data_IF_982862828517
#
_entry.id   IF_982862828517
#
_cell.length_a   1.000
_cell.length_b   1.000
_cell.length_c   1.000
_cell.angle_alpha   90.00
_cell.angle_beta   90.00
_cell.angle_gamma   90.00
#
_symmetry.space_group_name_H-M   'P 1'
#
loop_
_entity.id
_entity.type
_entity.pdbx_description
1 polymer ?
#
# COMPACT_ATOMS: atom_id res chain seq x y z
N UNK A 1 -7.34 -20.28 20.11
CA UNK A 1 -8.15 -19.99 19.10
C UNK A 1 -7.81 -19.16 18.00
N UNK A 2 -7.84 -19.52 16.67
CA UNK A 2 -7.63 -18.51 15.68
C UNK A 2 -8.21 -17.78 15.14
N UNK A 3 -8.15 -16.63 14.98
CA UNK A 3 -8.33 -15.67 14.10
C UNK A 3 -9.59 -15.78 12.96
N UNK A 4 -8.73 -16.88 11.69
CA UNK A 4 -9.08 -17.66 10.76
C UNK A 4 -10.37 -18.57 10.75
N UNK A 5 -9.92 -19.16 12.27
CA UNK A 5 -11.16 -19.85 12.36
C UNK A 5 -12.27 -19.48 13.13
N UNK A 6 -12.73 -18.29 13.79
CA UNK A 6 -13.47 -17.76 14.16
C UNK A 6 -14.25 -17.11 13.51
N UNK A 7 -13.58 -16.23 12.56
CA UNK A 7 -14.31 -15.48 11.20
C UNK A 7 -15.09 -16.59 10.40
N UNK A 8 -14.59 -17.79 10.50
CA UNK A 8 -15.55 -19.15 9.23
C UNK A 8 -16.50 -19.11 10.35
N UNK A 9 -16.90 -19.47 11.36
CA UNK A 9 -17.77 -19.85 12.29
C UNK A 9 -19.52 -19.03 11.67
N UNK A 10 -20.56 -20.04 11.64
CA UNK A 10 -21.87 -19.31 11.35
C UNK A 10 -22.35 -17.76 12.20
N UNK A 11 -21.81 -17.80 13.85
CA UNK A 11 -21.87 -17.05 14.37
C UNK A 11 -20.43 -16.38 14.89
N UNK A 12 -19.60 -15.31 14.70
CA UNK A 12 -18.32 -15.54 14.52
C UNK A 12 -18.15 -14.54 16.02
N UNK A 13 -19.29 -13.95 16.41
CA UNK A 13 -19.08 -13.41 17.44
C UNK A 13 -19.18 -11.59 17.05
N UNK A 14 -18.79 -10.87 18.47
CA UNK A 14 -18.43 -9.55 18.77
C UNK A 14 -17.44 -9.22 17.67
N UNK A 15 -17.29 -8.99 16.77
CA UNK A 15 -15.96 -8.28 15.85
C UNK A 15 -16.13 -6.76 16.20
N UNK A 16 -14.69 -6.81 16.38
CA UNK A 16 -14.76 -4.99 16.68
C UNK A 16 -13.46 -4.88 15.68
N UNK A 17 -14.25 -3.48 14.92
CA UNK A 17 -13.31 -2.37 14.27
C UNK A 17 -12.72 -1.34 14.69
N UNK A 18 -11.29 -1.06 14.54
CA UNK A 18 -10.53 0.13 15.39
C UNK A 18 -9.49 0.60 13.83
N UNK A 19 -9.69 1.73 13.95
CA UNK A 19 -9.34 2.25 13.23
C UNK A 19 -8.24 3.32 13.57
N UNK A 20 -6.96 3.22 13.04
CA UNK A 20 -6.02 4.20 13.09
C UNK A 20 -5.75 5.34 11.74
N UNK A 21 -5.67 6.79 11.89
CA UNK A 21 -5.68 7.70 10.97
C UNK A 21 -4.14 8.30 11.27
N UNK A 22 -3.36 7.85 10.34
CA UNK A 22 -2.10 8.45 10.31
C UNK A 22 -1.51 9.72 9.34
N UNK A 23 -1.22 10.69 10.02
CA UNK A 23 -0.99 11.72 9.30
C UNK A 23 0.01 12.33 9.35
N UNK A 24 1.12 11.66 9.76
CA UNK A 24 2.46 12.12 10.47
C UNK A 24 3.14 13.02 8.74
N UNK A 25 3.15 12.14 8.05
CA UNK A 25 3.59 12.39 6.75
C UNK A 25 3.37 13.98 5.96
N UNK A 26 2.06 14.41 6.69
CA UNK A 26 1.38 15.66 6.32
C UNK A 26 1.91 16.61 8.02
N UNK A 27 2.88 16.26 8.55
CA UNK A 27 3.02 17.44 9.50
C UNK A 27 1.73 17.03 10.98
N UNK A 28 0.92 16.08 10.57
CA UNK A 28 -0.10 16.00 11.86
C UNK A 28 0.55 14.97 12.33
N UNK A 29 -0.65 14.42 13.30
CA UNK A 29 -0.65 13.28 14.25
C UNK A 29 -1.27 12.03 13.72
N UNK A 30 -0.66 11.28 14.73
CA UNK A 30 -1.82 9.46 14.99
C UNK A 30 -3.10 9.76 15.94
N UNK A 31 -4.50 9.74 14.57
CA UNK A 31 -5.83 9.31 15.53
C UNK A 31 -6.06 8.16 16.29
N UNK A 32 -6.41 7.40 16.67
CA UNK A 32 -7.27 6.06 17.35
C UNK A 32 -8.53 6.44 17.41
N UNK A 33 -9.34 5.68 16.90
CA UNK A 33 -10.83 5.96 17.19
C UNK A 33 -11.50 4.09 16.77
N UNK A 34 -12.91 3.96 17.43
CA UNK A 34 -13.72 2.90 17.27
C UNK A 34 -14.89 2.97 17.29
N UNK A 35 -15.74 2.65 15.46
CA UNK A 35 -17.25 2.94 15.32
C UNK A 35 -18.21 2.37 16.26
N UNK A 36 -17.81 2.10 17.49
CA UNK A 36 -18.66 0.94 18.22
C UNK A 36 -19.58 1.62 19.11
N UNK A 37 -20.99 1.73 18.69
CA UNK A 37 -22.03 2.47 19.52
C UNK A 37 -22.06 1.85 21.05
N UNK A 38 -21.94 2.54 22.11
CA UNK A 38 -21.86 1.81 23.26
C UNK A 38 -21.11 1.14 24.14
N UNK A 39 -19.89 0.86 23.06
CA UNK A 39 -18.73 0.78 23.78
C UNK A 39 -17.81 2.28 24.20
N UNK A 40 -17.33 2.43 25.54
CA UNK A 40 -16.47 3.03 25.74
C UNK A 40 -14.98 3.52 25.49
N UNK A 41 -14.06 3.75 25.80
CA UNK A 41 -12.59 3.63 25.17
C UNK A 41 -12.02 2.05 25.49
N UNK A 42 -11.83 1.74 24.30
CA UNK A 42 -11.37 0.28 23.64
C UNK A 42 -9.40 0.56 23.91
N UNK A 43 -9.13 -0.80 24.71
CA UNK A 43 -7.46 -0.92 24.71
C UNK A 43 -7.01 -1.97 23.93
N UNK A 44 -6.53 -1.43 23.06
CA UNK A 44 -6.02 -2.78 21.85
C UNK A 44 -4.57 -2.84 22.10
N UNK A 45 -4.13 -3.62 22.37
CA UNK A 45 -2.35 -3.75 22.57
C UNK A 45 -1.55 -2.78 22.68
N UNK A 46 -2.42 -1.85 24.27
CA UNK A 46 -1.92 -0.86 24.95
C UNK A 46 -2.02 0.32 24.43
N UNK A 47 -2.75 0.47 23.44
CA UNK A 47 -3.40 1.73 22.83
C UNK A 47 -4.45 1.84 23.46
N UNK A 48 -5.21 3.33 23.53
CA UNK A 48 -6.27 3.53 23.48
C UNK A 48 -6.84 3.89 22.12
N UNK A 49 -7.67 3.40 21.94
CA UNK A 49 -8.64 3.96 21.20
C UNK A 49 -10.43 4.51 21.31
N UNK A 50 -10.59 5.91 20.98
CA UNK A 50 -12.07 6.58 21.23
C UNK A 50 -13.13 6.38 20.98
N UNK A 51 -14.38 6.80 21.29
CA UNK A 51 -15.48 5.86 20.42
C UNK A 51 -15.79 7.23 19.23
N UNK A 52 -16.03 6.92 18.17
CA UNK A 52 -16.29 8.14 17.08
C UNK A 52 -17.40 7.66 16.13
N UNK A 53 -18.44 8.87 15.58
CA UNK A 53 -19.40 7.75 14.84
C UNK A 53 -18.62 7.65 13.51
N UNK A 54 -18.90 6.31 13.15
CA UNK A 54 -18.43 5.84 11.52
C UNK A 54 -18.65 5.10 10.92
N UNK A 55 -19.29 5.73 9.59
CA UNK A 55 -19.88 4.19 8.94
C UNK A 55 -18.83 4.05 7.06
N UNK A 56 -18.45 3.35 7.46
CA UNK A 56 -17.77 2.40 6.63
C UNK A 56 -18.22 1.39 5.81
N UNK A 57 -17.83 1.79 4.61
CA UNK A 57 -18.47 1.09 3.24
C UNK A 57 -17.75 0.91 2.11
N UNK A 58 -17.54 -0.98 1.37
CA UNK A 58 -16.82 -1.07 0.15
C UNK A 58 -15.42 -1.39 0.69
N UNK A 59 -15.10 -2.30 1.99
CA UNK A 59 -13.47 -2.61 2.25
C UNK A 59 -13.83 -3.47 1.69
N UNK A 60 -14.33 -4.25 1.18
CA UNK A 60 -14.49 -5.82 0.56
C UNK A 60 -13.54 -5.99 -0.81
N UNK A 61 -13.08 -6.79 -0.60
CA UNK A 61 -12.29 -7.21 -1.58
C UNK A 61 -13.12 -7.79 -3.16
N UNK A 62 -13.36 -7.22 -4.23
CA UNK A 62 -14.54 -7.61 -4.83
C UNK A 62 -13.15 -8.65 -6.28
N UNK A 63 -13.40 -9.65 -6.15
CA UNK A 63 -12.96 -10.58 -7.05
C UNK A 63 -12.52 -10.38 -8.56
N UNK A 64 -13.34 -8.87 -9.25
CA UNK A 64 -13.34 -8.49 -10.42
C UNK A 64 -11.93 -7.51 -10.79
N UNK A 65 -10.72 -8.18 -9.59
CA UNK A 65 -9.57 -7.25 -10.17
C UNK A 65 -9.81 -5.83 -10.41
N UNK A 66 -11.10 -5.34 -9.87
CA UNK A 66 -11.12 -3.49 -9.69
C UNK A 66 -10.49 -3.05 -8.63
N UNK A 67 -9.87 -2.39 -8.26
CA UNK A 67 -9.62 -1.90 -6.89
C UNK A 67 -10.36 -1.07 -6.10
N UNK A 68 -10.77 -1.58 -5.16
CA UNK A 68 -11.56 -1.38 -4.10
C UNK A 68 -11.37 0.18 -3.62
N UNK A 69 -12.70 1.43 -4.06
CA UNK A 69 -12.84 2.41 -3.48
C UNK A 69 -13.86 2.41 -2.05
N UNK A 70 -13.01 2.24 -1.05
CA UNK A 70 -13.63 2.45 0.08
C UNK A 70 -14.32 3.84 0.32
N UNK A 71 -15.46 3.66 0.77
CA UNK A 71 -15.60 4.67 1.95
C UNK A 71 -15.98 4.76 3.10
N UNK A 72 -15.43 6.26 3.87
CA UNK A 72 -15.42 6.25 4.80
C UNK A 72 -16.12 7.24 5.31
N UNK A 73 -17.04 7.36 5.92
CA UNK A 73 -18.00 8.55 6.80
C UNK A 73 -17.27 8.65 8.05
N UNK A 74 -17.28 9.88 8.55
CA UNK A 74 -16.93 9.89 10.34
C UNK A 74 -17.58 11.30 10.55
N UNK A 75 -18.27 11.54 11.52
CA UNK A 75 -18.70 12.30 12.56
C UNK A 75 -17.70 13.45 12.28
N UNK A 76 -18.34 14.56 12.82
CA UNK A 76 -17.26 15.84 12.79
C UNK A 76 -17.04 16.62 14.30
N UNK A 77 -16.82 15.22 14.76
CA UNK A 77 -17.16 15.82 16.41
C UNK A 77 -15.52 14.77 16.79
N UNK A 78 -14.40 15.13 17.00
CA UNK A 78 -13.38 14.68 17.66
C UNK A 78 -13.00 14.79 19.33
N UNK A 79 -12.82 14.49 20.26
CA UNK A 79 -12.32 14.40 21.69
C UNK A 79 -13.50 15.48 22.21
N UNK A 80 -14.88 15.71 21.21
CA UNK A 80 -15.98 16.63 22.13
C UNK A 80 -15.59 18.04 21.47
N UNK A 81 -14.89 18.23 20.51
CA UNK A 81 -14.30 19.25 19.69
C UNK A 81 -15.22 19.44 18.16
N UNK A 82 -16.82 20.20 18.52
CA UNK A 82 -17.15 20.29 17.14
C UNK A 82 -16.57 20.60 16.03
N UNK A 83 -16.17 20.18 14.66
CA UNK A 83 -15.81 20.87 13.55
C UNK A 83 -14.30 20.59 13.75
N UNK A 84 -13.85 19.46 14.88
CA UNK A 84 -12.03 18.99 14.59
C UNK A 84 -11.99 18.60 13.02
N UNK A 85 -12.80 17.54 12.67
CA UNK A 85 -12.21 16.92 11.48
C UNK A 85 -12.07 17.68 10.09
N UNK A 86 -13.50 18.73 10.24
CA UNK A 86 -13.14 19.74 9.06
C UNK A 86 -12.16 21.16 9.21
N UNK A 87 -11.79 21.37 10.74
CA UNK A 87 -10.35 21.98 10.60
C UNK A 87 -8.84 21.26 10.02
N UNK A 88 -9.00 19.86 10.81
CA UNK A 88 -7.63 19.05 10.49
C UNK A 88 -7.66 18.94 8.97
N UNK A 89 -9.16 18.77 7.87
CA UNK A 89 -8.62 19.16 6.44
C UNK A 89 -8.70 20.16 5.60
N UNK A 90 -8.85 21.48 6.41
CA UNK A 90 -8.17 22.63 6.43
C UNK A 90 -6.93 23.08 6.62
N UNK A 91 -6.00 22.55 7.68
CA UNK A 91 -4.87 22.52 8.10
C UNK A 91 -3.90 21.38 7.08
N UNK A 92 -4.52 20.47 6.54
CA UNK A 92 -3.71 18.94 6.50
C UNK A 92 -4.28 19.08 4.74
N UNK A 93 -4.71 19.89 3.76
CA UNK A 93 -4.61 19.37 2.70
C UNK A 93 -6.00 18.27 2.65
N UNK A 94 -6.90 18.56 2.97
CA UNK A 94 -8.30 17.34 3.29
C UNK A 94 -7.70 15.81 3.50
N UNK A 95 -6.40 15.99 4.53
CA UNK A 95 -5.91 14.46 4.74
C UNK A 95 -5.49 13.79 3.84
N UNK A 96 -5.64 14.45 2.25
CA UNK A 96 -5.13 13.52 0.90
C UNK A 96 -3.74 12.84 1.32
N UNK A 97 -3.58 12.01 0.94
CA UNK A 97 -2.23 10.87 1.30
C UNK A 97 -1.97 10.72 2.91
N UNK A 98 -3.20 10.71 3.69
CA UNK A 98 -3.13 10.35 4.85
C UNK A 98 -3.68 8.54 5.29
N UNK A 99 -2.26 8.13 5.86
CA UNK A 99 -2.96 6.83 6.09
C UNK A 99 -4.00 5.77 6.92
N UNK A 100 -4.84 5.35 6.51
CA UNK A 100 -6.06 4.64 7.51
C UNK A 100 -5.61 2.91 7.16
N UNK A 101 -5.45 2.82 8.76
CA UNK A 101 -5.33 1.02 8.98
C UNK A 101 -6.53 1.14 9.55
N UNK A 102 -7.17 -0.13 9.10
CA UNK A 102 -8.71 -0.88 9.84
C UNK A 102 -7.93 -2.00 10.34
N UNK A 103 -8.17 -2.08 11.73
CA UNK A 103 -7.73 -3.53 12.57
C UNK A 103 -9.24 -3.83 13.02
N UNK A 104 -8.88 -5.38 12.05
CA UNK A 104 -10.77 -6.19 12.69
C UNK A 104 -10.04 -6.91 13.18
N UNK A 105 -10.86 -7.27 14.64
CA UNK A 105 -10.36 -8.25 15.75
C UNK A 105 -11.73 -8.89 16.14
N UNK A 106 -11.69 -9.75 17.65
CA UNK A 106 -12.91 -9.84 18.16
C UNK A 106 -12.74 -9.45 19.69
N UNK A 107 -14.09 -9.26 20.07
CA UNK A 107 -13.90 -9.08 21.47
C UNK A 107 -13.58 -9.42 22.80
N UNK A 108 -13.36 -11.02 22.71
CA UNK A 108 -12.76 -11.82 23.48
C UNK A 108 -10.65 -11.80 22.83
N UNK A 109 -10.56 -11.55 22.04
CA UNK A 109 -8.80 -11.19 21.61
C UNK A 109 -8.57 -9.83 22.32
N UNK A 110 -9.38 -8.54 22.45
CA UNK A 110 -8.71 -7.45 23.40
C UNK A 110 -8.24 -7.67 24.98
N UNK A 111 -7.45 -6.41 24.73
CA UNK A 111 -6.65 -6.85 26.53
C UNK A 111 -6.96 -6.68 27.42
N UNK A 112 -7.04 -7.07 28.61
CA UNK A 112 -7.44 -7.55 29.77
C UNK A 112 -8.14 -6.17 30.95
N UNK A 113 -7.09 -5.24 30.20
CA UNK A 113 -7.58 -3.31 31.03
C UNK A 113 -9.38 -3.38 30.55
N UNK A 114 -9.97 -4.21 28.99
CA UNK A 114 -11.17 -3.73 28.57
C UNK A 114 -12.10 -4.51 29.53
N UNK A 115 -11.82 -4.98 30.32
CA UNK A 115 -12.72 -6.07 31.47
C UNK A 115 -12.30 -5.83 32.81
N UNK A 116 -13.60 -6.12 33.49
CA UNK A 116 -12.95 -5.85 35.22
C UNK A 116 -12.93 -6.96 36.33
N UNK A 117 -13.25 -8.34 34.91
CA UNK A 117 -12.15 -9.19 35.70
C UNK A 117 -11.54 -9.97 35.23
N UNK A 118 -10.93 -9.11 33.93
CA UNK A 118 -9.40 -9.48 32.72
C UNK A 118 -9.98 -10.42 32.06
N UNK A 119 -9.36 -10.07 31.03
CA UNK A 119 -9.18 -11.27 29.84
C UNK A 119 -8.27 -12.39 29.69
N UNK A 120 -8.55 -13.96 29.71
CA UNK A 120 -7.66 -14.78 30.01
C UNK A 120 -7.36 -15.64 28.41
N UNK A 121 -8.52 -14.83 27.25
CA UNK A 121 -8.43 -15.05 26.20
C UNK A 121 -8.00 -14.01 24.89
N UNK A 122 -7.10 -13.35 25.85
CA UNK A 122 -6.60 -11.80 25.00
C UNK A 122 -5.57 -12.40 24.22
N UNK A 123 -5.61 -12.14 23.14
CA UNK A 123 -4.86 -12.47 22.03
C UNK A 123 -4.69 -11.66 20.78
N UNK A 124 -3.02 -10.89 20.10
CA UNK A 124 -2.95 -10.25 19.47
C UNK A 124 -3.18 -10.29 18.16
N UNK A 125 -4.08 -11.58 17.92
CA UNK A 125 -4.82 -11.86 16.52
C UNK A 125 -5.61 -10.78 15.77
N UNK A 126 -5.53 -10.29 14.63
CA UNK A 126 -6.40 -9.76 13.73
C UNK A 126 -5.92 -9.39 12.69
N UNK A 127 -7.22 -8.71 11.90
CA UNK A 127 -6.43 -8.43 10.20
C UNK A 127 -6.65 -7.51 10.28
N UNK A 128 -5.31 -7.05 9.64
CA UNK A 128 -4.96 -5.27 9.13
C UNK A 128 -5.53 -5.09 7.62
N UNK A 129 -6.30 -4.06 7.28
CA UNK A 129 -5.96 -3.56 6.14
C UNK A 129 -5.66 -2.35 6.08
N UNK A 130 -4.87 -1.55 5.13
CA UNK A 130 -3.89 -0.75 5.17
C UNK A 130 -5.18 0.31 3.92
N UNK A 131 -5.29 1.41 4.21
CA UNK A 131 -5.77 2.33 2.93
C UNK A 131 -5.09 4.02 3.05
N UNK A 132 -5.35 4.68 2.00
CA UNK A 132 -5.26 5.68 1.92
C UNK A 132 -5.79 6.60 1.57
N UNK A 133 -6.03 7.87 2.13
CA UNK A 133 -7.78 8.85 1.51
C UNK A 133 -6.63 9.47 0.47
N UNK A 134 -7.59 9.69 -0.26
CA UNK A 134 -6.98 10.04 -1.57
C UNK A 134 -7.80 11.74 -1.99
N UNK A 135 -9.35 11.35 -1.45
CA UNK A 135 -10.07 12.62 -1.65
C UNK A 135 -11.10 12.66 -0.52
N UNK A 136 -11.47 14.19 -0.23
CA UNK A 136 -13.25 14.03 0.65
C UNK A 136 -14.19 14.40 -0.55
N UNK A 137 -15.12 13.47 -0.56
CA UNK A 137 -15.98 13.60 -1.32
C UNK A 137 -17.42 14.63 -1.02
N UNK A 138 -17.34 14.29 0.32
CA UNK A 138 -18.46 14.99 0.87
C UNK A 138 -18.33 15.95 2.42
N UNK A 139 -18.48 16.79 2.31
CA UNK A 139 -18.34 17.64 3.65
C UNK A 139 -19.63 18.49 4.19
N UNK A 140 -19.90 18.15 5.16
CA UNK A 140 -21.42 18.76 6.52
C UNK A 140 -20.78 19.18 7.39
N UNK A 141 -20.34 20.51 7.05
CA UNK A 141 -19.93 21.25 8.60
C UNK A 141 -20.30 21.01 9.93
N UNK A 142 -19.79 20.35 10.84
CA UNK A 142 -20.24 20.27 12.00
C UNK A 142 -21.13 19.24 12.06
N UNK A 143 -21.31 18.04 11.12
CA UNK A 143 -22.34 16.64 11.03
C UNK A 143 -21.20 15.95 11.04
N UNK A 144 -20.98 15.92 9.46
CA UNK A 144 -20.14 14.76 9.10
C UNK A 144 -19.20 14.88 8.01
N UNK A 145 -17.64 14.17 7.71
CA UNK A 145 -16.89 14.19 6.80
C UNK A 145 -16.64 12.90 5.81
N UNK A 146 -17.06 12.72 4.58
CA UNK A 146 -16.93 11.78 4.07
C UNK A 146 -15.68 11.30 3.02
N UNK A 147 -14.83 10.50 3.19
CA UNK A 147 -13.37 10.24 2.32
C UNK A 147 -13.83 9.39 1.60
N UNK A 148 -12.94 9.70 0.37
CA UNK A 148 -12.93 8.22 -0.56
C UNK A 148 -11.47 7.80 -0.39
N UNK A 149 -11.33 6.59 0.10
CA UNK A 149 -9.99 5.73 0.13
C UNK A 149 -9.58 5.02 -0.93
N UNK A 150 -8.29 4.63 -0.60
CA UNK A 150 -8.02 3.49 -2.12
C UNK A 150 -7.18 2.59 -1.41
N UNK A 151 -6.78 1.84 -2.04
CA UNK A 151 -5.92 0.96 -1.84
C UNK A 151 -4.04 1.17 -1.68
N UNK A 152 -3.73 1.07 -1.36
CA UNK A 152 -1.93 1.06 -1.48
C UNK A 152 -1.22 0.62 -2.89
N UNK A 153 -2.16 -0.35 -3.34
CA UNK A 153 -2.07 -0.84 -5.04
C UNK A 153 -2.14 0.16 -6.05
N UNK A 154 -3.70 1.11 -5.84
CA UNK A 154 -3.37 1.85 -6.84
C UNK A 154 -3.03 3.47 -7.03
N UNK A 155 -2.82 3.81 -5.36
CA UNK A 155 -1.72 5.19 -4.85
C UNK A 155 -0.89 5.22 -5.71
N UNK A 156 -0.71 6.24 -6.55
CA UNK A 156 0.97 6.35 -6.99
C UNK A 156 0.90 5.79 -8.44
N UNK A 157 -0.07 5.17 -9.06
CA UNK A 157 -0.04 4.81 -10.70
C UNK A 157 1.26 4.01 -10.72
N UNK A 158 1.52 3.36 -9.62
CA UNK A 158 2.97 2.72 -10.02
C UNK A 158 2.39 1.20 -10.61
N UNK A 159 2.56 1.09 -11.92
CA UNK A 159 1.98 -0.75 -12.71
C UNK A 159 2.66 -1.69 -11.56
N UNK A 160 2.19 -2.43 -11.05
CA UNK A 160 2.58 -4.01 -11.07
C UNK A 160 2.62 -4.85 -12.14
N UNK A 161 3.72 -5.34 -12.58
CA UNK A 161 5.31 -5.23 -11.78
C UNK A 161 5.96 -4.19 -12.43
N UNK A 162 7.24 -3.69 -11.87
CA UNK A 162 7.41 -2.83 -11.93
C UNK A 162 8.41 -2.90 -13.27
N UNK A 163 8.71 -3.86 -13.30
CA UNK A 163 9.26 -4.14 -15.00
C UNK A 163 8.83 -5.25 -16.08
N UNK A 164 8.69 -4.99 -17.28
CA UNK A 164 8.03 -5.63 -18.52
C UNK A 164 9.41 -6.65 -18.46
N UNK A 165 8.72 -7.90 -18.68
CA UNK A 165 9.77 -8.93 -19.55
C UNK A 165 10.18 -8.55 -21.00
N UNK A 166 10.77 -8.19 -20.90
CA UNK A 166 11.36 -7.65 -22.26
C UNK A 166 12.68 -8.50 -23.19
N UNK A 167 12.59 -8.28 -24.13
CA UNK A 167 13.69 -8.76 -25.24
C UNK A 167 15.04 -8.01 -24.72
N UNK A 168 14.91 -6.95 -24.18
CA UNK A 168 15.76 -5.87 -24.26
C UNK A 168 16.65 -6.15 -22.51
N UNK A 169 18.48 -5.65 -22.57
CA UNK A 169 19.18 -5.97 -21.60
C UNK A 169 18.81 -4.61 -20.30
N UNK A 170 18.26 -4.96 -19.60
CA UNK A 170 17.66 -3.78 -18.10
C UNK A 170 18.60 -3.42 -17.65
N UNK A 171 20.25 -3.88 -17.93
CA UNK A 171 21.40 -3.05 -17.37
C UNK A 171 21.44 -2.11 -18.62
N UNK A 172 21.48 -2.54 -19.91
CA UNK A 172 22.10 -1.53 -21.03
C UNK A 172 21.00 0.09 -20.48
N UNK A 173 19.61 -0.51 -20.69
CA UNK A 173 18.38 0.59 -20.66
C UNK A 173 18.26 1.08 -19.50
N UNK A 174 18.83 1.20 -18.23
CA UNK A 174 18.85 1.83 -17.05
C UNK A 174 20.39 2.55 -16.41
N UNK A 175 21.22 2.36 -17.87
CA UNK A 175 22.38 3.00 -17.69
C UNK A 175 23.61 2.31 -16.84
N UNK A 176 23.02 1.05 -16.56
CA UNK A 176 24.10 -0.27 -16.40
C UNK A 176 24.81 -0.62 -16.92
N UNK A 177 25.69 -0.57 -17.69
CA UNK A 177 26.33 -0.89 -18.75
C UNK A 177 27.24 -0.59 -18.11
N UNK A 178 28.69 -1.47 -18.04
CA UNK A 178 30.14 -1.56 -16.66
C UNK A 178 29.97 -1.62 -15.68
N UNK A 179 28.64 -1.20 -14.90
CA UNK A 179 28.39 -1.36 -13.45
C UNK A 179 28.22 -2.84 -12.79
N UNK A 180 27.89 -2.82 -11.55
CA UNK A 180 27.91 -4.10 -10.99
C UNK A 180 27.46 -5.32 -11.67
N UNK A 181 26.47 -5.02 -11.80
CA UNK A 181 24.93 -5.66 -12.39
C UNK A 181 25.35 -6.33 -13.95
N UNK A 182 25.69 -5.39 -14.87
CA UNK A 182 26.12 -5.67 -16.20
C UNK A 182 27.57 -6.83 -15.99
N UNK A 183 28.44 -6.40 -15.33
CA UNK A 183 30.09 -6.64 -14.83
C UNK A 183 30.94 -6.88 -16.22
N UNK A 184 30.40 -5.71 -17.09
CA UNK A 184 31.27 -6.10 -18.47
C UNK A 184 32.56 -5.20 -18.28
N UNK A 185 33.62 -5.36 -17.52
CA UNK A 185 34.59 -5.39 -17.47
C UNK A 185 35.92 -5.31 -18.26
N UNK A 186 35.51 -6.01 -20.14
CA UNK A 186 36.37 -5.94 -21.16
C UNK A 186 36.96 -4.53 -21.52
N UNK A 187 37.97 -4.48 -22.04
CA UNK A 187 38.61 -3.32 -23.19
C UNK A 187 37.67 -3.02 -24.28
N UNK A 188 36.89 -4.17 -24.92
CA UNK A 188 36.47 -3.86 -26.21
C UNK A 188 35.14 -2.65 -25.97
N UNK A 189 35.33 -1.40 -27.00
CA UNK A 189 34.15 -0.70 -26.82
C UNK A 189 33.38 -0.44 -27.93
N UNK A 190 31.93 -0.25 -28.18
CA UNK A 190 30.94 -0.48 -29.05
C UNK A 190 30.03 0.98 -28.98
N UNK A 191 29.44 1.13 -30.11
CA UNK A 191 28.16 2.18 -30.29
C UNK A 191 27.40 1.73 -30.09
N UNK A 192 26.12 2.38 -29.91
CA UNK A 192 24.90 2.22 -29.43
C UNK A 192 24.44 1.29 -30.91
N UNK A 193 25.22 1.22 -32.08
CA UNK A 193 24.97 0.41 -33.10
C UNK A 193 25.39 -0.86 -33.20
N UNK A 194 26.55 -1.02 -32.17
CA UNK A 194 27.51 -2.14 -31.77
C UNK A 194 28.40 -2.33 -33.14
N UNK A 195 29.14 -1.04 -33.47
CA UNK A 195 30.01 -1.00 -34.43
C UNK A 195 31.54 -0.74 -33.35
N UNK A 196 32.63 -1.15 -33.28
CA UNK A 196 33.82 -0.65 -32.63
C UNK A 196 34.05 0.42 -32.53
N UNK A 197 34.48 0.86 -31.69
CA UNK A 197 34.73 2.57 -31.51
C UNK A 197 35.92 2.42 -30.40
N UNK A 198 37.15 3.12 -30.56
CA UNK A 198 38.45 3.43 -29.60
C UNK A 198 37.84 4.87 -28.68
N UNK A 199 36.33 5.58 -28.97
CA UNK A 199 36.17 6.57 -28.38
C UNK A 199 35.53 6.24 -27.03
N UNK A 200 35.58 6.34 -25.63
CA UNK A 200 35.19 6.41 -24.18
C UNK A 200 33.73 6.66 -24.20
N UNK A 201 33.79 7.99 -25.08
CA UNK A 201 32.33 8.79 -24.70
C UNK A 201 31.65 8.42 -25.59
N UNK A 202 31.56 7.16 -27.09
CA UNK A 202 30.48 6.51 -27.56
C UNK A 202 30.43 5.40 -27.03
N UNK A 203 31.10 4.57 -26.31
CA UNK A 203 31.08 3.65 -25.86
C UNK A 203 29.33 3.32 -25.14
N UNK A 204 28.29 2.82 -25.33
CA UNK A 204 27.21 2.47 -24.97
C UNK A 204 26.78 1.47 -25.42
N UNK A 205 25.91 0.59 -24.17
CA UNK A 205 25.58 -0.94 -24.72
C UNK A 205 24.05 -0.24 -25.26
N UNK A 206 23.63 -1.30 -26.96
CA UNK A 206 22.44 -1.39 -27.70
C UNK A 206 21.27 -2.26 -26.60
N UNK A 207 22.18 -3.16 -25.61
CA UNK A 207 20.98 -3.76 -24.80
C UNK A 207 20.06 -5.05 -25.32
N UNK A 208 20.86 -5.75 -26.84
CA UNK A 208 20.74 -6.55 -27.25
C UNK A 208 21.31 -7.49 -26.92
N UNK A 209 20.38 -8.98 -27.19
CA UNK A 209 21.59 -9.84 -26.98
C UNK A 209 23.22 -10.40 -28.00
N UNK A 210 22.81 -9.61 -28.72
CA UNK A 210 23.68 -9.28 -30.14
C UNK A 210 25.01 -8.50 -29.55
N UNK A 211 24.71 -7.36 -28.95
CA UNK A 211 25.57 -6.40 -28.31
C UNK A 211 26.50 -7.52 -27.13
N UNK A 212 25.51 -8.05 -26.04
CA UNK A 212 26.29 -9.12 -24.89
C UNK A 212 27.48 -9.60 -26.15
N UNK A 213 26.79 -10.46 -26.80
CA UNK A 213 27.68 -11.81 -27.48
C UNK A 213 28.73 -10.81 -28.27
N UNK A 214 29.11 -9.48 -28.80
CA UNK A 214 30.28 -8.99 -29.13
C UNK A 214 30.96 -8.86 -28.13
N UNK A 215 30.48 -8.92 -26.94
CA UNK A 215 31.24 -8.62 -25.63
C UNK A 215 31.70 -9.40 -24.55
N UNK A 216 31.67 -10.75 -24.65
CA UNK A 216 31.61 -12.40 -24.92
C UNK A 216 30.30 -12.19 -23.33
N UNK A 217 29.45 -11.37 -22.86
CA UNK A 217 29.32 -11.40 -21.62
C UNK A 217 27.51 -11.18 -21.70
N UNK A 218 27.24 -12.69 -22.26
CA UNK A 218 26.08 -12.93 -22.33
C UNK A 218 25.77 -13.73 -21.26
N UNK A 219 26.51 -14.38 -20.45
CA UNK A 219 25.52 -14.82 -18.77
C UNK A 219 25.50 -13.72 -18.02
N UNK A 220 25.37 -12.68 -18.40
CA UNK A 220 25.00 -11.58 -17.36
C UNK A 220 23.81 -10.80 -17.86
N UNK A 221 23.38 -11.45 -19.10
CA UNK A 221 22.25 -10.16 -19.79
C UNK A 221 21.21 -10.55 -19.28
N UNK A 222 20.86 -9.09 -19.13
CA UNK A 222 19.59 -8.91 -18.52
C UNK A 222 18.05 -8.57 -18.82
N UNK A 223 17.87 -9.28 -19.90
CA UNK A 223 16.66 -9.12 -21.02
C UNK A 223 15.88 -10.73 -20.70
N UNK A 224 14.90 -11.09 -21.04
CA UNK A 224 14.31 -12.35 -21.69
C UNK A 224 14.71 -12.71 -22.77
N UNK A 225 14.99 -13.23 -23.47
CA UNK A 225 15.16 -13.94 -24.81
C UNK A 225 13.85 -14.87 -25.62
N UNK A 226 13.15 -15.17 -24.27
CA UNK A 226 11.39 -16.06 -24.46
C UNK A 226 10.07 -14.67 -24.70
N UNK A 227 10.73 -13.60 -24.31
CA UNK A 227 9.24 -12.05 -24.36
C UNK A 227 8.99 -12.64 -25.72
N UNK A 228 9.62 -12.77 -26.79
CA UNK A 228 9.39 -12.55 -28.34
C UNK A 228 8.46 -13.94 -28.75
N UNK A 229 8.45 -14.49 -27.87
CA UNK A 229 7.93 -16.35 -28.70
C UNK A 229 6.46 -15.97 -28.57
N UNK A 230 5.91 -14.92 -28.23
CA UNK A 230 4.16 -14.75 -29.31
C UNK A 230 4.89 -15.00 -30.90
N UNK A 231 4.20 -15.84 -31.35
CA UNK A 231 4.48 -16.38 -32.50
C UNK A 231 3.07 -15.53 -32.86
N UNK A 232 3.28 -14.48 -34.18
CA UNK A 232 2.16 -13.97 -34.48
C UNK A 232 2.12 -15.05 -35.75
N UNK A 233 1.43 -15.61 -35.38
CA UNK A 233 -0.02 -16.81 -36.46
C UNK A 233 -0.34 -15.94 -36.86
N UNK A 234 0.31 -15.71 -38.60
CA UNK A 234 -0.18 -15.27 -39.75
C UNK A 234 -1.59 -16.23 -40.08
#
# INVERSE_FOLDING_TARGET
>A
MNYNADIQKLEPGNQIRLYELDATRLGGMLWRFHGHAHEGDIIWQGQLYSPLQIEAKGFDIRGDGRPATPTLQVDDELGGVRGAITALCFQFRDLAGARVKVIETFRHFLDAANFPDGNPEASDQSKTNLWFIEQKTEALPSISVTFSLSSPTDMEGHMLPSQQITKLCRWACRGGYRQEACAYTGTAMFDKKNQPTDNPALDRCGGWWSSCKLRGNTRRFGGSMGASLIASSR
#
